data_IF_818629843508
#
_entry.id   IF_818629843508
#
_cell.length_a   1.000
_cell.length_b   1.000
_cell.length_c   1.000
_cell.angle_alpha   90.00
_cell.angle_beta   90.00
_cell.angle_gamma   90.00
#
_symmetry.space_group_name_H-M   'P 1'
#
loop_
_entity.id
_entity.type
_entity.pdbx_description
1 polymer ?
#
# COMPACT_ATOMS: atom_id res chain seq x y z
N UNK A 1 -10.71 20.80 10.97
CA UNK A 1 -11.41 20.41 9.68
C UNK A 1 -11.19 19.29 9.08
N UNK A 2 -9.91 18.79 9.33
CA UNK A 2 -9.15 17.48 9.23
C UNK A 2 -10.08 16.23 9.14
N UNK A 3 -10.21 16.07 10.20
CA UNK A 3 -11.21 15.54 10.08
C UNK A 3 -12.52 14.94 9.12
N UNK A 4 -13.25 16.69 9.03
CA UNK A 4 -14.01 16.11 7.75
C UNK A 4 -13.41 15.69 6.30
N UNK A 5 -12.71 16.26 6.21
CA UNK A 5 -11.68 15.88 4.94
C UNK A 5 -11.20 14.49 5.24
N UNK A 6 -11.00 13.97 6.42
CA UNK A 6 -11.19 12.40 6.37
C UNK A 6 -12.21 11.56 6.16
N UNK A 7 -12.91 11.89 6.53
CA UNK A 7 -14.49 11.07 6.00
C UNK A 7 -14.66 11.33 4.96
N UNK A 8 -14.57 12.49 4.17
CA UNK A 8 -14.98 12.94 2.88
C UNK A 8 -14.15 11.86 2.40
N UNK A 9 -12.62 11.98 2.04
CA UNK A 9 -11.81 10.95 1.26
C UNK A 9 -11.70 9.53 1.54
N UNK A 10 -12.07 9.34 2.77
CA UNK A 10 -12.47 7.87 3.33
C UNK A 10 -13.62 7.03 2.34
N UNK A 11 -14.88 8.16 2.57
CA UNK A 11 -16.17 7.67 1.55
C UNK A 11 -15.76 7.50 0.19
N UNK A 12 -15.14 8.64 -0.40
CA UNK A 12 -15.16 8.20 -1.80
C UNK A 12 -13.48 7.46 -2.02
N UNK A 13 -12.76 7.00 -1.24
CA UNK A 13 -12.09 5.97 -1.66
C UNK A 13 -12.98 4.41 -1.52
N UNK A 14 -14.16 4.31 -0.51
CA UNK A 14 -14.46 3.39 -0.18
C UNK A 14 -15.29 2.87 -1.74
N UNK A 15 -15.99 3.97 -1.74
CA UNK A 15 -16.97 3.79 -3.52
C UNK A 15 -15.91 3.25 -4.67
N UNK A 16 -14.03 3.72 -4.68
CA UNK A 16 -13.59 3.80 -5.95
C UNK A 16 -13.15 2.12 -5.75
N UNK A 17 -13.05 1.81 -4.20
CA UNK A 17 -12.62 0.52 -3.78
C UNK A 17 -13.56 -0.86 -4.29
N UNK A 18 -14.60 -0.08 -3.45
CA UNK A 18 -15.82 -1.36 -4.25
C UNK A 18 -16.63 -1.67 -5.78
N UNK A 19 -16.06 -0.47 -6.05
CA UNK A 19 -16.33 -0.40 -7.99
C UNK A 19 -15.03 -0.88 -8.68
N UNK A 20 -14.37 -1.08 -8.13
CA UNK A 20 -12.79 -1.32 -8.74
C UNK A 20 -12.92 -3.62 -8.20
N UNK A 21 -13.86 -3.34 -7.50
CA UNK A 21 -14.80 -4.78 -6.93
C UNK A 21 -12.94 -5.42 -6.47
N UNK A 22 -12.14 -4.53 -5.89
CA UNK A 22 -11.07 -4.85 -5.02
C UNK A 22 -11.07 -5.93 -3.84
N UNK A 23 -12.20 -5.65 -3.31
CA UNK A 23 -12.95 -6.24 -1.97
C UNK A 23 -13.39 -7.51 -1.84
N UNK A 24 -13.45 -7.95 -3.07
CA UNK A 24 -13.84 -9.68 -3.17
C UNK A 24 -12.45 -10.31 -2.57
N UNK A 25 -12.71 -11.72 -2.06
CA UNK A 25 -11.77 -12.42 -1.19
C UNK A 25 -11.54 -13.08 -2.48
N UNK A 26 -12.29 -13.97 -3.45
CA UNK A 26 -11.81 -14.32 -5.09
C UNK A 26 -10.55 -13.66 -5.81
N UNK A 27 -11.20 -12.34 -5.54
CA UNK A 27 -9.66 -11.41 -6.60
C UNK A 27 -8.93 -11.56 -5.72
N UNK A 28 -8.15 -11.06 -4.49
CA UNK A 28 -7.09 -11.14 -3.59
C UNK A 28 -6.25 -12.51 -3.52
N UNK A 29 -7.61 -13.53 -3.35
CA UNK A 29 -6.32 -14.79 -3.21
C UNK A 29 -6.07 -15.08 -5.13
N UNK A 30 -6.93 -14.70 -6.25
CA UNK A 30 -6.51 -14.94 -7.67
C UNK A 30 -5.17 -14.71 -7.63
N UNK A 31 -5.28 -13.08 -7.01
CA UNK A 31 -3.78 -12.31 -6.88
C UNK A 31 -2.89 -12.92 -6.45
N UNK A 32 -2.90 -13.29 -5.39
CA UNK A 32 -1.22 -14.36 -4.55
C UNK A 32 -1.27 -15.63 -5.59
N UNK A 33 -2.48 -16.18 -6.65
CA UNK A 33 -2.38 -17.56 -7.17
C UNK A 33 -1.69 -17.01 -8.67
N UNK A 34 -1.73 -15.71 -9.41
CA UNK A 34 -1.07 -15.07 -10.07
C UNK A 34 -1.91 -15.39 -11.72
N UNK A 35 -3.29 -15.19 -11.21
CA UNK A 35 -4.56 -15.75 -11.97
C UNK A 35 -5.13 -14.47 -12.25
N UNK A 36 -5.68 -13.96 -11.65
CA UNK A 36 -6.10 -12.54 -11.86
C UNK A 36 -5.18 -11.32 -11.28
N UNK A 37 -4.80 -10.57 -12.21
CA UNK A 37 -3.77 -9.60 -12.22
C UNK A 37 -4.63 -8.00 -11.47
N UNK A 38 -5.93 -8.04 -11.40
CA UNK A 38 -7.01 -7.11 -11.61
C UNK A 38 -6.46 -5.94 -10.37
N UNK A 39 -5.67 -6.78 -9.23
CA UNK A 39 -5.58 -5.99 -7.81
C UNK A 39 -4.18 -5.26 -8.40
N UNK A 40 -3.23 -5.92 -8.56
CA UNK A 40 -1.84 -5.27 -8.96
C UNK A 40 -1.72 -4.34 -10.29
N UNK A 41 -2.80 -4.85 -10.79
CA UNK A 41 -3.24 -3.44 -12.23
C UNK A 41 -3.85 -2.35 -11.73
N UNK A 42 -4.35 -2.37 -10.49
CA UNK A 42 -5.01 -1.21 -9.86
C UNK A 42 -4.54 -0.47 -8.32
N UNK A 43 -3.39 -1.46 -8.24
CA UNK A 43 -2.48 -0.80 -7.15
C UNK A 43 -1.84 0.15 -7.68
N UNK A 44 -0.68 -0.50 -8.91
CA UNK A 44 0.03 0.30 -9.77
C UNK A 44 -0.57 1.39 -10.79
N UNK A 45 -1.77 1.03 -10.87
CA UNK A 45 -2.17 2.55 -11.54
C UNK A 45 -2.14 3.72 -10.74
N UNK A 46 -2.58 2.95 -8.99
CA UNK A 46 -2.83 4.05 -8.12
C UNK A 46 -1.28 5.04 -7.68
N UNK A 47 -0.44 3.83 -7.61
CA UNK A 47 0.51 4.30 -7.05
C UNK A 47 1.79 5.63 -8.32
N UNK A 48 1.27 5.21 -9.74
CA UNK A 48 1.44 6.04 -10.56
C UNK A 48 0.91 7.17 -10.70
N UNK A 49 -0.25 7.47 -10.40
CA UNK A 49 -1.15 8.63 -10.54
C UNK A 49 -0.54 9.48 -9.14
N UNK A 50 -1.00 8.57 -8.39
CA UNK A 50 -0.18 9.24 -6.86
C UNK A 50 1.11 9.89 -6.78
N UNK A 51 2.25 9.00 -7.63
CA UNK A 51 3.37 9.75 -8.13
C UNK A 51 3.63 10.74 -8.69
N UNK A 52 3.05 11.02 -9.89
CA UNK A 52 2.66 12.35 -10.46
C UNK A 52 1.65 13.60 -9.85
N UNK A 53 0.80 13.14 -9.26
CA UNK A 53 0.25 13.95 -8.54
C UNK A 53 0.92 14.76 -7.73
N UNK A 54 1.19 14.02 -6.62
CA UNK A 54 2.32 14.30 -5.29
C UNK A 54 3.82 15.01 -5.89
N UNK A 55 4.26 14.37 -6.44
CA UNK A 55 5.81 15.20 -6.84
C UNK A 55 5.05 16.60 -7.70
N UNK A 56 4.21 16.80 -8.59
CA UNK A 56 3.32 18.06 -9.31
C UNK A 56 3.15 19.08 -8.15
N UNK A 57 2.88 18.23 -7.65
CA UNK A 57 1.95 19.43 -5.74
C UNK A 57 3.22 19.76 -4.90
N UNK A 58 4.52 18.94 -4.82
CA UNK A 58 5.64 19.33 -3.76
C UNK A 58 6.24 20.83 -4.94
N UNK A 59 6.32 19.99 -6.10
CA UNK A 59 7.15 21.22 -7.20
C UNK A 59 6.41 22.52 -7.33
N UNK A 60 5.72 22.69 -7.17
CA UNK A 60 4.87 23.56 -6.61
C UNK A 60 4.52 24.68 -5.56
N UNK A 61 5.22 23.75 -4.33
CA UNK A 61 5.34 24.12 -3.32
C UNK A 61 4.28 23.70 -1.82
N UNK A 62 3.07 23.62 -2.79
CA UNK A 62 1.87 23.43 -1.91
C UNK A 62 2.14 22.18 -0.40
N UNK A 63 2.98 21.00 -0.88
CA UNK A 63 2.53 19.58 -0.42
C UNK A 63 4.28 19.94 0.39
N UNK A 64 4.52 19.07 1.63
CA UNK A 64 5.85 18.37 1.67
C UNK A 64 5.49 17.11 2.30
N UNK A 65 7.00 16.90 1.61
CA UNK A 65 7.55 14.99 1.54
C UNK A 65 7.60 14.93 3.28
N UNK A 66 6.81 13.96 3.35
CA UNK A 66 6.88 12.95 4.92
C UNK A 66 7.45 11.78 4.71
N UNK A 67 8.88 11.70 4.40
CA UNK A 67 9.06 10.34 4.02
C UNK A 67 9.57 9.72 5.25
N UNK A 68 9.25 8.14 5.66
CA UNK A 68 9.72 7.14 6.71
C UNK A 68 11.07 7.04 6.31
N UNK A 69 11.89 6.91 7.38
CA UNK A 69 12.69 6.19 7.45
C UNK A 69 12.96 4.76 7.30
N UNK A 70 13.69 4.54 6.15
CA UNK A 70 13.78 3.36 5.97
C UNK A 70 14.75 2.13 6.57
N UNK A 71 14.47 1.24 7.70
CA UNK A 71 14.89 0.41 8.67
C UNK A 71 14.67 -0.81 8.02
N UNK A 72 15.81 -1.20 7.69
CA UNK A 72 15.61 -2.89 6.74
C UNK A 72 14.91 -3.75 7.90
N UNK A 73 15.50 -3.85 9.19
CA UNK A 73 14.66 -4.79 10.13
C UNK A 73 12.91 -5.01 10.27
N UNK A 74 12.88 -3.66 10.51
CA UNK A 74 11.22 -3.40 10.16
C UNK A 74 10.70 -3.45 8.74
N UNK A 75 11.49 -3.14 8.12
CA UNK A 75 10.41 -3.65 6.37
C UNK A 75 10.77 -4.76 6.13
N UNK A 76 11.55 -5.42 6.67
CA UNK A 76 12.11 -6.94 6.27
C UNK A 76 10.94 -7.96 6.82
N UNK A 77 11.31 -7.90 8.10
CA UNK A 77 10.40 -8.27 8.91
C UNK A 77 8.37 -8.08 9.37
N UNK A 78 8.37 -6.99 9.32
CA UNK A 78 6.88 -6.29 8.77
C UNK A 78 5.97 -7.13 7.37
N UNK A 79 7.01 -6.87 6.19
CA UNK A 79 6.44 -7.11 4.74
C UNK A 79 6.35 -8.53 5.13
N UNK A 80 7.19 -9.29 5.45
CA UNK A 80 6.96 -10.98 5.62
C UNK A 80 5.49 -11.36 6.60
N UNK A 81 5.24 -10.76 7.89
CA UNK A 81 4.59 -11.11 8.37
C UNK A 81 3.23 -10.49 7.85
N UNK A 82 3.15 -9.30 7.46
CA UNK A 82 2.14 -8.63 6.33
C UNK A 82 1.96 -9.72 5.44
N UNK A 83 2.79 -10.20 4.44
CA UNK A 83 2.20 -10.66 3.53
C UNK A 83 2.04 -12.49 3.80
N UNK A 84 2.35 -13.01 4.68
CA UNK A 84 1.88 -13.99 5.38
C UNK A 84 0.36 -14.22 6.00
N UNK A 85 -0.31 -12.74 6.64
CA UNK A 85 -1.42 -12.65 7.21
C UNK A 85 -2.49 -12.33 5.84
N UNK A 86 -2.14 -11.43 4.90
CA UNK A 86 -2.33 -11.41 3.52
C UNK A 86 -2.79 -12.79 2.97
N UNK A 87 -2.23 -13.26 2.71
CA UNK A 87 -1.98 -15.44 2.21
C UNK A 87 -2.86 -15.82 3.10
N UNK A 88 -3.13 -15.85 4.63
CA UNK A 88 -3.93 -16.87 5.22
C UNK A 88 -5.22 -16.51 5.18
N UNK A 89 -5.37 -15.00 5.43
CA UNK A 89 -6.84 -14.55 4.90
C UNK A 89 -7.65 -14.10 4.06
N UNK A 90 -6.73 -14.15 3.09
CA UNK A 90 -7.46 -13.30 1.41
C UNK A 90 -8.00 -11.99 1.56
N UNK A 91 -7.43 -11.38 2.72
CA UNK A 91 -7.87 -10.15 2.67
C UNK A 91 -6.69 -8.71 3.06
N UNK A 92 -6.20 -8.02 2.63
CA UNK A 92 -5.82 -6.68 3.41
C UNK A 92 -6.79 -5.99 4.36
N UNK A 93 -5.81 -5.05 5.19
CA UNK A 93 -6.25 -4.41 6.11
C UNK A 93 -7.37 -3.26 5.70
N UNK A 94 -7.06 -2.69 4.16
CA UNK A 94 -7.90 -2.08 3.56
C UNK A 94 -9.50 -2.06 2.93
N UNK A 95 -9.43 -3.63 2.69
CA UNK A 95 -9.96 -4.65 1.84
C UNK A 95 -11.28 -5.44 2.67
N UNK A 96 -10.49 -5.75 3.89
CA UNK A 96 -11.17 -6.34 5.26
C UNK A 96 -12.34 -5.33 5.56
N UNK A 97 -12.24 -3.89 5.78
CA UNK A 97 -13.02 -2.76 5.88
C UNK A 97 -14.23 -2.69 5.08
N UNK A 98 -13.35 -2.57 3.54
CA UNK A 98 -14.40 -2.34 2.91
C UNK A 98 -15.39 -3.49 2.56
N UNK A 99 -15.11 -5.03 2.61
CA UNK A 99 -15.71 -6.02 2.69
C UNK A 99 -17.20 -6.40 3.52
N UNK A 100 -15.99 -6.06 4.88
CA UNK A 100 -17.23 -5.52 6.01
C UNK A 100 -18.37 -4.70 5.37
N UNK A 101 -18.17 -3.66 5.07
CA UNK A 101 -19.13 -2.77 4.35
C UNK A 101 -20.52 -3.41 3.41
N UNK A 102 -19.90 -4.38 2.65
CA UNK A 102 -20.68 -5.17 1.52
C UNK A 102 -21.04 -5.93 2.16
N UNK A 103 -21.31 -6.55 3.51
CA UNK A 103 -21.84 -7.05 4.23
C UNK A 103 -21.24 -8.48 4.06
N UNK A 104 -20.14 -8.95 4.30
CA UNK A 104 -18.92 -9.70 4.36
C UNK A 104 -18.49 -9.94 5.40
N UNK A 105 -19.05 -10.99 6.79
CA UNK A 105 -19.01 -11.33 7.66
C UNK A 105 -17.69 -11.74 8.25
N UNK A 106 -17.16 -12.49 7.45
CA UNK A 106 -15.78 -13.15 7.27
C UNK A 106 -14.52 -12.34 7.38
N UNK A 107 -15.00 -11.04 6.82
CA UNK A 107 -13.90 -10.23 6.73
C UNK A 107 -13.90 -9.49 8.78
N UNK A 108 -14.66 -9.66 9.57
CA UNK A 108 -14.31 -9.45 10.93
C UNK A 108 -13.60 -9.76 11.69
N UNK A 109 -13.13 -10.91 11.59
CA UNK A 109 -12.01 -11.71 12.13
C UNK A 109 -10.45 -11.24 11.34
N UNK A 110 -10.65 -10.72 10.60
CA UNK A 110 -9.13 -10.10 9.85
C UNK A 110 -8.94 -8.57 10.45
N UNK A 111 -10.20 -7.72 11.00
CA UNK A 111 -10.60 -6.95 11.42
C UNK A 111 -9.71 -6.90 12.63
N UNK A 112 -10.29 -7.66 13.78
CA UNK A 112 -10.16 -8.22 14.77
C UNK A 112 -8.72 -8.37 14.99
N UNK A 113 -7.74 -9.44 13.77
CA UNK A 113 -6.55 -9.76 14.47
C UNK A 113 -5.40 -8.30 13.80
N UNK A 114 -5.84 -7.86 13.03
CA UNK A 114 -5.41 -6.24 12.73
C UNK A 114 -5.37 -5.40 14.30
N UNK A 115 -6.93 -5.36 14.46
CA UNK A 115 -6.56 -4.40 15.68
C UNK A 115 -5.32 -4.83 16.99
N UNK A 116 -5.97 -6.22 17.29
CA UNK A 116 -5.00 -7.25 18.22
C UNK A 116 -3.44 -6.76 17.87
N UNK A 117 -3.15 -7.53 16.57
CA UNK A 117 -1.51 -7.43 16.46
C UNK A 117 -1.33 -5.65 15.96
N UNK A 118 -2.17 -4.43 16.04
CA UNK A 118 -1.58 -3.24 16.23
C UNK A 118 -1.40 -2.73 17.58
N UNK A 119 -2.41 -3.33 18.46
CA UNK A 119 -2.27 -3.04 19.82
C UNK A 119 -1.12 -3.62 20.80
N UNK A 120 -0.62 -5.48 20.61
CA UNK A 120 0.67 -5.78 20.62
C UNK A 120 2.10 -5.27 19.99
N UNK A 121 1.99 -4.37 18.99
CA UNK A 121 2.50 -3.95 18.67
C UNK A 121 3.04 -2.71 19.05
N UNK A 122 2.34 -1.97 19.58
CA UNK A 122 2.27 -0.60 20.15
C UNK A 122 2.88 -0.79 21.21
N UNK A 123 2.49 -1.83 22.41
CA UNK A 123 2.87 -2.19 23.32
C UNK A 123 4.30 -2.98 23.48
N UNK A 124 4.82 -3.59 22.40
CA UNK A 124 6.23 -3.75 21.74
C UNK A 124 6.89 -3.03 20.93
N UNK A 125 6.26 -1.82 21.06
CA UNK A 125 7.58 -0.26 20.31
C UNK A 125 8.77 -0.28 20.99
N UNK A 126 7.89 0.06 22.16
CA UNK A 126 9.69 0.78 23.02
C UNK A 126 10.59 -0.39 23.11
N UNK A 127 10.41 -1.62 22.74
CA UNK A 127 11.67 -2.79 23.08
C UNK A 127 12.07 -2.95 21.58
N UNK A 128 10.88 -2.75 21.02
CA UNK A 128 11.29 -2.82 19.28
C UNK A 128 12.42 -1.93 18.60
N UNK A 129 11.76 -0.79 19.24
CA UNK A 129 12.74 0.35 18.83
C UNK A 129 14.14 1.03 18.90
N UNK A 130 14.39 -0.03 20.37
CA UNK A 130 15.86 -0.36 20.81
C UNK A 130 16.26 -1.74 20.20
N UNK A 131 16.08 -2.12 19.26
CA UNK A 131 16.34 -3.70 18.89
C UNK A 131 16.61 -4.04 17.42
N UNK A 132 14.96 -4.30 16.59
CA UNK A 132 14.59 -4.44 15.56
C UNK A 132 14.67 -3.00 14.16
N UNK A 133 14.35 -2.28 15.37
CA UNK A 133 14.15 -1.27 14.27
C UNK A 133 15.39 -0.02 14.20
N UNK A 134 16.37 -0.47 15.11
CA UNK A 134 17.56 0.05 14.98
C UNK A 134 18.19 -0.38 13.71
N UNK A 135 18.00 -2.04 13.31
CA UNK A 135 18.71 -2.76 12.14
C UNK A 135 18.38 -1.93 10.76
N UNK A 136 19.80 -1.72 10.38
CA UNK A 136 19.86 -1.30 8.61
C UNK A 136 19.45 -0.16 8.64
N UNK A 137 19.55 1.12 9.86
CA UNK A 137 18.84 2.38 9.34
C UNK A 137 19.10 3.12 8.84
N UNK A 138 18.57 3.03 7.44
CA UNK A 138 19.59 4.04 6.27
C UNK A 138 19.09 5.55 6.41
N UNK A 139 17.70 5.49 7.46
CA UNK A 139 16.99 6.95 7.45
C UNK A 139 16.32 7.26 6.32
N UNK A 140 15.84 8.93 6.09
CA UNK A 140 14.93 9.15 4.87
C UNK A 140 15.65 9.06 3.80
N UNK A 141 15.50 8.07 3.29
CA UNK A 141 16.11 7.81 1.67
C UNK A 141 14.97 7.96 0.64
N UNK A 142 15.19 8.59 -0.40
CA UNK A 142 14.68 8.25 -1.75
C UNK A 142 15.63 7.65 -3.06
N UNK A 143 15.05 7.29 -3.93
CA UNK A 143 15.97 6.81 -5.16
C UNK A 143 16.52 8.01 -5.75
N UNK A 144 15.94 9.27 -5.80
CA UNK A 144 16.00 10.70 -6.35
C UNK A 144 16.82 11.26 -5.73
N UNK A 145 16.96 11.27 -4.36
CA UNK A 145 17.84 11.62 -3.45
C UNK A 145 19.49 10.95 -3.49
N UNK A 146 19.33 9.44 -3.41
CA UNK A 146 20.97 8.83 -3.87
C UNK A 146 21.38 9.50 -5.42
N UNK A 147 20.55 8.99 -5.66
CA UNK A 147 21.25 9.84 -7.33
C UNK A 147 21.10 11.60 -7.72
N UNK A 148 20.85 11.38 -6.41
CA UNK A 148 21.36 13.16 -7.45
C UNK A 148 20.67 13.40 -8.27
N UNK A 149 19.88 13.10 -8.65
CA UNK A 149 18.76 13.55 -10.18
C UNK A 149 16.92 14.12 -10.21
N UNK A 150 16.63 14.60 -11.26
CA UNK A 150 15.23 15.21 -10.62
C UNK A 150 14.41 14.05 -10.86
N UNK A 151 13.44 13.90 -9.51
CA UNK A 151 12.94 13.45 -9.33
C UNK A 151 11.62 12.90 -11.14
N UNK A 152 11.75 13.66 -11.89
CA UNK A 152 11.01 13.50 -13.16
C UNK A 152 11.55 12.37 -13.67
N UNK A 153 13.08 12.37 -13.58
CA UNK A 153 13.76 11.08 -14.25
C UNK A 153 13.55 9.46 -13.91
N UNK A 154 13.05 9.45 -12.74
CA UNK A 154 12.29 8.36 -11.73
C UNK A 154 11.13 7.99 -12.51
N UNK A 155 10.87 8.68 -12.31
CA UNK A 155 8.93 9.00 -12.32
C UNK A 155 8.63 8.50 -14.05
N UNK A 156 9.33 9.04 -14.96
CA UNK A 156 9.42 8.56 -16.23
C UNK A 156 9.42 7.69 -16.95
N UNK A 157 10.30 6.69 -16.60
CA UNK A 157 10.59 5.32 -16.62
C UNK A 157 9.71 4.47 -15.92
N UNK A 158 9.21 4.66 -14.65
CA UNK A 158 8.48 4.21 -13.52
C UNK A 158 7.31 3.85 -14.36
N UNK A 159 6.58 5.15 -15.28
CA UNK A 159 5.12 5.07 -15.67
C UNK A 159 5.39 4.13 -17.02
N UNK A 160 6.48 4.39 -17.85
CA UNK A 160 7.00 3.60 -19.09
C UNK A 160 7.14 2.10 -18.71
N UNK A 161 7.53 1.48 -17.34
CA UNK A 161 7.71 0.48 -17.01
C UNK A 161 6.18 -0.20 -16.66
N UNK A 162 5.32 0.64 -15.87
CA UNK A 162 3.83 0.28 -15.52
C UNK A 162 3.02 -0.01 -16.76
N UNK A 163 2.79 1.03 -17.89
CA UNK A 163 2.21 0.80 -18.81
C UNK A 163 2.95 -0.47 -19.87
N UNK A 164 3.88 -0.77 -19.91
CA UNK A 164 4.22 -1.96 -20.74
C UNK A 164 4.17 -3.12 -19.89
N UNK A 165 4.27 -3.48 -18.34
CA UNK A 165 3.69 -4.36 -17.45
C UNK A 165 1.95 -4.31 -17.74
N UNK A 166 1.44 -3.49 -18.08
CA UNK A 166 -0.28 -3.58 -18.50
C UNK A 166 -0.30 -4.46 -19.79
N UNK A 167 0.30 -3.70 -20.52
CA UNK A 167 0.47 -4.15 -22.24
C UNK A 167 1.11 -5.67 -21.81
N UNK A 168 1.82 -6.30 -21.11
CA UNK A 168 1.89 -7.46 -21.22
C UNK A 168 1.12 -8.35 -20.39
N UNK A 169 0.64 -8.01 -19.21
CA UNK A 169 -0.28 -8.74 -18.84
C UNK A 169 -1.61 -9.04 -19.11
N UNK A 170 -2.01 -8.12 -20.08
CA UNK A 170 -3.04 -7.81 -21.31
C UNK A 170 -2.78 -9.26 -22.25
N UNK A 171 -1.64 -8.87 -22.77
CA UNK A 171 -1.49 -9.95 -23.94
C UNK A 171 -1.35 -11.49 -23.35
N UNK A 172 -1.43 -12.04 -22.05
CA UNK A 172 -1.77 -12.87 -21.59
C UNK A 172 -2.87 -13.12 -21.27
N UNK A 173 -3.28 -12.71 -21.13
CA UNK A 173 -4.96 -12.41 -20.38
C UNK A 173 -5.35 -12.63 -19.01
N UNK A 174 -4.36 -11.98 -18.54
CA UNK A 174 -4.56 -11.75 -16.84
C UNK A 174 -4.58 -10.39 -16.00
#
# INVERSE_FOLDING_TARGET
MDLIYGLITGVLFGIFLQKGRVLRYDKQIAALRLQDMTIVKFMLSHVAVAMVGVYLLYDLGLVKLSLKPTILGGVIIGGLLFGLGWGLLGYCPGTSLGALGEGRWDSVWGILGMLVGAGLYAEAYPYLEKTVLTWGNYGKITIPQILGVNHWLIIVPFLLGTVFLFRWLEKRGL
#
